data_IF_321717389196
#
_entry.id   IF_321717389196
#
_cell.length_a   1.000
_cell.length_b   1.000
_cell.length_c   1.000
_cell.angle_alpha   90.00
_cell.angle_beta   90.00
_cell.angle_gamma   90.00
#
_symmetry.space_group_name_H-M   'P 1'
#
loop_
_entity.id
_entity.type
_entity.pdbx_description
1 polymer ?
#
# COMPACT_ATOMS: atom_id res chain seq x y z
N UNK A 1 -6.94 27.16 11.31
CA UNK A 1 -7.75 28.20 11.58
C UNK A 1 -7.33 29.38 12.45
N UNK A 2 -7.18 30.48 11.66
CA UNK A 2 -7.03 31.87 11.88
C UNK A 2 -8.10 32.38 12.16
N UNK A 3 -8.12 33.24 13.27
CA UNK A 3 -9.70 34.18 14.04
C UNK A 3 -9.71 35.52 13.22
N UNK A 4 -10.27 35.05 12.14
CA UNK A 4 -10.03 36.53 11.47
C UNK A 4 -10.44 37.43 12.31
N UNK A 5 -10.22 38.26 12.53
CA UNK A 5 -10.53 39.77 13.31
C UNK A 5 -11.41 40.35 12.91
N UNK A 6 -12.89 40.13 12.12
CA UNK A 6 -14.13 40.71 12.04
C UNK A 6 -13.94 41.79 12.81
N UNK A 7 -13.30 42.83 13.40
CA UNK A 7 -13.69 44.36 13.62
C UNK A 7 -14.57 44.71 12.79
N UNK A 8 -16.08 44.55 13.55
CA UNK A 8 -16.86 45.44 13.49
C UNK A 8 -16.85 46.27 14.56
N UNK A 9 -16.53 47.49 13.86
CA UNK A 9 -16.45 48.69 14.98
C UNK A 9 -17.11 48.89 15.27
N UNK A 10 -17.80 48.64 15.94
CA UNK A 10 -18.41 49.27 17.50
C UNK A 10 -18.17 49.05 18.69
N UNK A 11 -18.33 50.64 19.52
CA UNK A 11 -17.60 50.55 20.32
C UNK A 11 -17.27 49.38 21.59
N UNK A 12 -16.58 48.98 21.39
CA UNK A 12 -16.45 47.65 22.20
C UNK A 12 -16.09 47.89 24.04
N UNK A 13 -17.39 48.02 24.79
CA UNK A 13 -17.16 48.52 25.95
C UNK A 13 -16.12 48.06 27.03
N UNK A 14 -15.02 48.77 28.29
CA UNK A 14 -14.23 48.47 28.58
C UNK A 14 -14.39 46.62 29.57
N UNK A 15 -15.77 46.84 29.74
CA UNK A 15 -15.98 45.36 30.43
C UNK A 15 -15.61 44.08 28.94
N UNK A 16 -16.53 44.78 28.38
CA UNK A 16 -16.44 43.47 26.91
C UNK A 16 -14.68 43.13 26.50
N UNK A 17 -13.54 44.57 26.89
CA UNK A 17 -12.59 43.94 26.47
C UNK A 17 -11.82 43.05 27.21
N UNK A 18 -12.29 43.31 28.31
CA UNK A 18 -11.50 42.56 29.72
C UNK A 18 -11.93 41.15 29.40
N UNK A 19 -13.45 41.08 29.32
CA UNK A 19 -14.17 39.39 28.90
C UNK A 19 -13.14 38.80 28.15
N UNK A 20 -13.12 39.60 26.79
CA UNK A 20 -12.43 38.80 25.50
C UNK A 20 -11.02 38.74 25.87
N UNK A 21 -10.04 39.45 26.82
CA UNK A 21 -8.91 39.40 27.18
C UNK A 21 -8.45 37.75 27.76
N UNK A 22 -9.68 38.20 29.40
CA UNK A 22 -9.93 36.39 30.10
C UNK A 22 -10.08 35.02 29.10
N UNK A 23 -11.13 35.48 28.18
CA UNK A 23 -11.44 33.77 27.40
C UNK A 23 -10.04 34.06 26.84
N UNK A 24 -9.25 34.53 26.07
CA UNK A 24 -8.36 34.21 25.29
C UNK A 24 -7.34 33.76 25.86
N UNK A 25 -6.92 34.25 26.94
CA UNK A 25 -5.96 33.91 28.10
C UNK A 25 -6.18 32.09 28.38
N UNK A 26 -7.84 31.65 28.98
CA UNK A 26 -7.83 30.62 28.98
C UNK A 26 -7.63 29.73 27.99
N UNK A 27 -8.30 29.86 26.93
CA UNK A 27 -7.72 28.88 25.33
C UNK A 27 -6.70 29.49 25.14
N UNK A 28 -5.46 30.43 25.78
CA UNK A 28 -4.23 29.98 24.93
C UNK A 28 -3.52 29.07 26.28
N UNK A 29 -3.99 28.94 27.45
CA UNK A 29 -4.02 28.40 28.20
C UNK A 29 -3.89 26.86 28.03
N UNK A 30 -5.60 26.67 27.51
CA UNK A 30 -5.58 25.19 27.81
C UNK A 30 -5.10 24.70 26.19
N UNK A 31 -5.14 25.26 25.02
CA UNK A 31 -4.24 25.03 23.59
C UNK A 31 -3.09 24.63 24.33
N UNK A 32 -1.97 25.73 24.99
CA UNK A 32 -0.75 25.13 25.14
C UNK A 32 -0.66 23.41 26.25
N UNK A 33 -1.69 23.22 26.71
CA UNK A 33 -1.73 22.12 28.06
C UNK A 33 -2.31 20.97 26.64
N UNK A 34 -3.24 21.09 25.84
CA UNK A 34 -3.63 20.33 24.69
C UNK A 34 -2.77 19.73 23.94
N UNK A 35 -1.48 20.55 23.39
CA UNK A 35 -0.50 20.55 22.78
C UNK A 35 0.69 19.86 23.40
N UNK A 36 1.12 19.89 24.96
CA UNK A 36 2.27 19.61 25.86
C UNK A 36 1.49 17.94 25.34
N UNK A 37 0.29 17.77 25.90
CA UNK A 37 -0.14 15.61 26.31
C UNK A 37 0.24 15.52 24.60
N UNK A 38 0.20 16.14 23.56
CA UNK A 38 0.19 15.34 22.22
C UNK A 38 1.83 15.29 21.96
N UNK A 39 2.81 16.42 22.39
CA UNK A 39 4.10 16.52 22.02
C UNK A 39 4.72 15.23 23.29
N UNK A 40 4.12 14.92 24.12
CA UNK A 40 4.78 14.25 25.11
C UNK A 40 4.45 12.72 24.36
N UNK A 41 3.15 12.59 24.15
CA UNK A 41 2.86 11.37 23.61
C UNK A 41 3.59 10.82 22.47
N UNK A 42 3.86 11.85 21.47
CA UNK A 42 4.49 11.40 20.52
C UNK A 42 5.97 11.36 20.62
N UNK A 43 6.68 12.08 21.55
CA UNK A 43 7.80 11.91 22.04
C UNK A 43 8.28 10.36 22.40
N UNK A 44 7.09 10.01 23.26
CA UNK A 44 7.28 8.83 23.93
C UNK A 44 7.53 7.54 23.03
N UNK A 45 6.06 7.82 22.06
CA UNK A 45 6.22 7.13 20.86
C UNK A 45 7.38 6.57 20.20
N UNK A 46 7.86 7.87 19.66
CA UNK A 46 9.09 7.92 18.59
C UNK A 46 10.13 6.76 18.96
N UNK A 47 10.05 6.79 20.67
CA UNK A 47 11.86 6.25 20.93
C UNK A 47 11.25 4.14 21.24
N UNK A 48 10.03 4.08 21.26
CA UNK A 48 9.70 2.49 21.61
C UNK A 48 9.51 1.70 20.37
N UNK A 49 9.12 0.53 20.90
CA UNK A 49 8.63 -0.39 19.99
C UNK A 49 7.75 -0.29 18.84
N UNK A 50 8.04 -0.21 17.58
CA UNK A 50 6.97 0.39 16.32
C UNK A 50 5.41 -0.19 16.29
N UNK A 51 5.75 -1.75 16.53
CA UNK A 51 4.22 -2.53 16.60
C UNK A 51 3.42 -2.44 17.63
N UNK A 52 4.04 -2.10 19.13
CA UNK A 52 3.23 -1.78 20.54
C UNK A 52 2.86 -0.51 20.42
N UNK A 53 3.20 0.33 19.41
CA UNK A 53 2.55 2.06 19.60
C UNK A 53 2.05 1.92 18.59
N UNK A 54 1.62 1.34 17.53
CA UNK A 54 0.78 1.15 16.43
C UNK A 54 -0.40 0.80 16.88
N UNK A 55 -0.54 -0.70 17.29
CA UNK A 55 -1.52 -1.39 18.34
C UNK A 55 -2.42 -0.55 19.55
N UNK A 56 -1.91 0.95 19.90
CA UNK A 56 -2.41 1.50 20.44
C UNK A 56 -3.46 1.84 20.17
N UNK A 57 -3.09 2.53 18.84
CA UNK A 57 -4.03 3.48 17.88
C UNK A 57 -4.77 2.94 16.80
N UNK A 58 -4.09 1.72 15.90
CA UNK A 58 -5.02 0.69 14.86
C UNK A 58 -3.94 -0.54 14.81
N UNK A 59 -4.72 -1.29 15.82
CA UNK A 59 -4.39 -2.56 16.33
C UNK A 59 -4.59 -3.65 14.63
N UNK A 60 -5.26 -3.46 13.75
CA UNK A 60 -5.50 -3.82 12.50
C UNK A 60 -3.85 -3.82 11.86
N UNK A 61 -3.47 -2.75 11.47
CA UNK A 61 -2.58 -2.34 11.04
C UNK A 61 -0.88 -2.75 12.02
N UNK A 62 -1.34 -2.85 12.88
CA UNK A 62 -0.24 -3.56 13.89
C UNK A 62 -0.07 -4.60 13.64
N UNK A 63 -0.92 -5.64 12.81
CA UNK A 63 -0.87 -7.13 13.20
C UNK A 63 -0.09 -7.43 12.01
N UNK A 64 -0.43 -6.43 10.60
CA UNK A 64 0.88 -6.80 9.50
C UNK A 64 2.25 -5.74 9.80
N UNK A 65 2.81 -5.81 10.81
CA UNK A 65 3.91 -5.25 10.98
C UNK A 65 4.35 -6.45 11.62
N UNK A 66 5.66 -7.28 10.94
CA UNK A 66 6.13 -8.28 11.60
C UNK A 66 7.79 -7.69 11.62
N UNK A 67 8.37 -8.71 12.65
CA UNK A 67 9.45 -8.35 12.89
C UNK A 67 10.35 -8.29 11.42
N UNK A 68 10.81 -9.40 10.67
CA UNK A 68 11.43 -9.26 10.05
C UNK A 68 11.13 -8.27 8.17
N UNK A 69 10.06 -7.65 9.14
CA UNK A 69 10.01 -6.43 7.33
C UNK A 69 11.20 -5.20 8.54
N UNK A 70 11.77 -4.81 9.25
CA UNK A 70 12.55 -4.02 9.99
C UNK A 70 11.66 -2.79 9.82
N UNK A 71 10.08 -2.80 10.15
CA UNK A 71 9.42 -1.86 10.20
C UNK A 71 9.46 -0.43 11.22
N UNK A 72 9.52 0.50 10.89
CA UNK A 72 9.79 2.03 11.85
C UNK A 72 8.55 3.13 11.88
N UNK A 73 7.78 3.16 12.36
CA UNK A 73 6.60 4.32 12.83
C UNK A 73 6.82 5.40 13.04
N UNK A 74 6.70 6.13 12.59
CA UNK A 74 7.08 7.96 12.79
C UNK A 74 5.72 8.27 13.10
N UNK A 75 5.38 9.00 14.21
CA UNK A 75 3.74 10.19 14.12
C UNK A 75 4.12 11.44 14.53
N UNK A 76 3.72 11.75 13.61
CA UNK A 76 3.50 13.63 13.60
C UNK A 76 1.86 14.03 13.78
N UNK A 77 2.03 15.50 14.05
CA UNK A 77 0.93 16.01 14.29
C UNK A 77 0.70 16.84 13.32
N UNK A 78 -0.69 16.98 13.02
CA UNK A 78 -1.12 17.67 11.33
C UNK A 78 -2.76 17.92 12.06
N UNK A 79 -3.25 18.05 10.67
CA UNK A 79 -4.78 19.35 10.97
C UNK A 79 -5.11 20.49 10.61
N UNK A 80 -5.61 20.36 9.99
CA UNK A 80 -6.20 22.51 9.98
C UNK A 80 -6.67 23.02 11.26
N UNK A 81 -7.46 22.48 11.90
CA UNK A 81 -7.87 23.27 13.14
C UNK A 81 -7.48 22.57 14.29
N UNK A 82 -6.94 22.91 15.21
CA UNK A 82 -7.03 22.97 16.81
C UNK A 82 -8.05 22.41 17.76
N UNK A 83 -7.68 21.42 18.55
CA UNK A 83 -6.68 20.29 18.87
C UNK A 83 -6.00 19.16 17.65
N UNK A 84 -4.58 19.07 17.36
CA UNK A 84 -4.41 18.50 16.35
C UNK A 84 -4.06 17.14 16.01
N UNK A 85 -4.37 16.61 14.99
CA UNK A 85 -4.75 15.23 14.70
C UNK A 85 -3.45 14.68 14.29
N UNK A 86 -3.56 12.80 14.79
CA UNK A 86 -2.65 12.40 14.96
C UNK A 86 -2.20 11.25 13.18
N UNK A 87 -1.05 11.95 12.67
CA UNK A 87 -0.57 11.54 11.43
C UNK A 87 0.47 10.32 11.90
N UNK A 88 0.99 9.30 10.85
CA UNK A 88 1.87 8.08 10.68
C UNK A 88 2.14 8.00 9.83
N UNK A 89 3.47 7.84 9.87
CA UNK A 89 4.02 6.92 8.14
C UNK A 89 4.63 5.74 8.82
N UNK A 90 4.53 4.69 8.29
CA UNK A 90 5.23 3.97 8.64
C UNK A 90 6.25 3.31 7.10
N UNK A 91 7.86 3.24 7.67
CA UNK A 91 8.32 2.74 6.62
C UNK A 91 9.52 1.66 6.82
N UNK A 92 10.11 1.19 5.91
CA UNK A 92 11.63 0.13 5.92
C UNK A 92 12.70 0.41 6.21
N UNK A 93 13.65 0.01 6.98
CA UNK A 93 14.96 0.82 7.07
C UNK A 93 15.81 -0.58 6.84
N UNK A 94 15.36 -1.92 5.99
CA UNK A 94 15.86 -2.77 5.73
C UNK A 94 15.73 -2.94 4.45
N UNK A 95 16.02 -3.59 3.38
CA UNK A 95 16.19 -3.70 1.32
C UNK A 95 14.95 -4.48 1.77
N UNK A 96 13.86 -4.14 1.07
CA UNK A 96 12.88 -4.94 1.07
C UNK A 96 13.21 -6.04 -0.28
N UNK A 97 12.55 -7.16 -0.34
CA UNK A 97 12.97 -8.30 -1.79
C UNK A 97 11.34 -8.51 -1.74
N UNK A 98 10.89 -7.92 -3.51
CA UNK A 98 9.56 -8.52 -3.48
C UNK A 98 9.46 -9.72 -3.75
N UNK A 99 9.41 -10.52 -3.39
CA UNK A 99 9.07 -12.40 -3.47
C UNK A 99 8.05 -13.25 -4.21
N UNK A 100 7.52 -11.90 -5.67
CA UNK A 100 7.15 -11.86 -6.51
C UNK A 100 7.22 -11.48 -7.86
N UNK A 101 8.71 -10.90 -7.76
CA UNK A 101 9.05 -10.37 -9.18
C UNK A 101 9.57 -11.44 -9.75
N UNK A 102 10.17 -12.48 -9.15
CA UNK A 102 10.59 -14.00 -9.97
C UNK A 102 10.07 -14.87 -10.20
N UNK A 103 8.79 -14.64 -10.41
CA UNK A 103 7.84 -15.97 -11.45
C UNK A 103 7.86 -15.66 -12.74
N UNK A 104 8.22 -14.42 -13.53
CA UNK A 104 8.25 -14.24 -14.64
C UNK A 104 9.46 -14.77 -15.76
N UNK A 105 10.42 -15.46 -15.04
CA UNK A 105 11.64 -16.15 -15.67
C UNK A 105 11.97 -17.82 -15.74
N UNK A 106 10.70 -18.37 -16.51
CA UNK A 106 11.11 -19.60 -16.79
C UNK A 106 9.57 -20.32 -17.54
N UNK A 107 9.77 -20.51 -18.93
CA UNK A 107 10.21 -21.64 -19.51
C UNK A 107 10.71 -21.28 -21.09
N UNK A 108 12.37 -21.25 -21.81
CA UNK A 108 11.85 -21.52 -22.98
C UNK A 108 13.63 -22.04 -23.03
N UNK A 109 13.62 -23.04 -22.75
CA UNK A 109 15.20 -23.83 -22.34
C UNK A 109 14.46 -25.37 -22.31
N UNK A 110 13.63 -25.78 -22.71
CA UNK A 110 13.71 -27.61 -23.46
C UNK A 110 14.94 -28.01 -24.06
N UNK A 111 15.79 -27.73 -23.89
CA UNK A 111 16.63 -29.25 -24.30
C UNK A 111 16.59 -30.39 -23.99
N UNK A 112 15.52 -31.07 -25.07
CA UNK A 112 15.58 -32.62 -25.23
C UNK A 112 15.53 -33.19 -26.53
N UNK A 113 17.04 -32.95 -26.81
CA UNK A 113 17.20 -34.45 -28.20
C UNK A 113 16.56 -35.81 -27.45
N UNK A 114 15.89 -36.06 -28.13
CA UNK A 114 14.84 -37.31 -28.14
C UNK A 114 13.83 -37.62 -27.99
N UNK A 115 13.31 -37.05 -28.71
CA UNK A 115 11.45 -37.22 -29.49
C UNK A 115 11.60 -37.28 -30.96
N UNK A 116 11.80 -38.28 -31.70
CA UNK A 116 11.61 -38.72 -33.37
C UNK A 116 10.88 -38.85 -33.45
N UNK A 117 9.79 -37.05 -33.33
CA UNK A 117 8.77 -37.08 -34.06
C UNK A 117 8.88 -36.34 -35.29
N UNK A 118 8.00 -38.12 -36.02
CA UNK A 118 8.22 -38.00 -37.34
C UNK A 118 7.30 -36.31 -37.87
N UNK A 119 8.13 -36.11 -38.86
CA UNK A 119 7.64 -34.71 -38.92
C UNK A 119 6.17 -35.14 -40.03
N UNK A 120 4.98 -34.46 -39.53
CA UNK A 120 4.17 -34.45 -40.32
C UNK A 120 4.56 -33.67 -42.04
N UNK A 121 3.92 -34.17 -43.05
CA UNK A 121 5.01 -33.83 -44.59
C UNK A 121 4.36 -32.53 -44.24
N UNK A 122 4.67 -31.44 -44.43
CA UNK A 122 4.24 -30.29 -44.73
C UNK A 122 3.50 -30.18 -45.95
N UNK A 123 2.47 -29.45 -46.33
CA UNK A 123 1.52 -29.76 -47.35
C UNK A 123 2.32 -29.18 -48.74
N UNK A 124 1.90 -30.15 -49.53
CA UNK A 124 3.06 -29.37 -50.76
C UNK A 124 1.72 -28.38 -51.79
N UNK A 125 1.91 -27.08 -51.95
CA UNK A 125 0.58 -26.69 -52.00
C UNK A 125 1.00 -26.32 -54.10
N UNK A 126 2.05 -26.92 -54.44
CA UNK A 126 2.12 -26.73 -55.85
C UNK A 126 2.21 -28.52 -56.82
N UNK A 127 1.88 -29.41 -55.46
CA UNK A 127 1.46 -30.72 -56.41
C UNK A 127 0.28 -30.88 -56.46
N UNK A 128 -0.10 -31.36 -57.43
CA UNK A 128 -1.77 -32.07 -58.03
C UNK A 128 -2.61 -32.27 -57.23
N UNK A 129 -1.81 -33.11 -56.33
CA UNK A 129 -2.87 -34.04 -55.06
C UNK A 129 -2.58 -33.40 -53.65
N UNK A 130 -2.72 -31.94 -53.23
CA UNK A 130 -2.54 -31.52 -52.26
C UNK A 130 -3.90 -31.41 -51.93
N UNK A 131 -4.84 -31.54 -52.43
CA UNK A 131 -6.67 -31.64 -51.59
C UNK A 131 -6.65 -32.76 -50.76
N UNK A 132 -5.70 -34.31 -50.99
CA UNK A 132 -5.71 -35.50 -50.90
C UNK A 132 -5.30 -35.17 -49.18
N UNK A 133 -4.09 -34.75 -49.30
CA UNK A 133 -2.96 -34.31 -48.10
C UNK A 133 -3.38 -33.55 -47.03
N UNK A 134 -4.52 -32.07 -47.83
CA UNK A 134 -5.52 -31.84 -46.65
C UNK A 134 -6.37 -32.64 -45.76
N UNK A 135 -6.93 -33.73 -46.53
CA UNK A 135 -8.12 -34.33 -45.82
C UNK A 135 -7.86 -35.19 -45.21
N UNK A 136 -6.55 -35.56 -45.16
CA UNK A 136 -5.86 -36.65 -43.95
C UNK A 136 -5.71 -35.57 -42.60
N UNK A 137 -5.57 -34.64 -42.94
CA UNK A 137 -5.31 -33.87 -41.83
C UNK A 137 -6.77 -33.50 -40.41
N UNK A 138 -8.37 -33.75 -41.53
CA UNK A 138 -8.96 -33.54 -40.64
C UNK A 138 -10.04 -34.83 -39.88
N UNK A 139 -9.77 -36.04 -40.83
CA UNK A 139 -9.81 -37.63 -40.08
C UNK A 139 -9.23 -37.71 -39.17
N UNK A 140 -9.64 -37.51 -38.03
CA UNK A 140 -8.95 -38.47 -36.83
C UNK A 140 -9.68 -39.13 -36.50
N UNK A 141 -9.22 -40.37 -37.02
CA UNK A 141 -9.46 -41.69 -36.66
C UNK A 141 -9.10 -41.96 -35.59
N UNK A 142 -10.58 -41.89 -34.62
CA UNK A 142 -10.26 -42.36 -32.99
C UNK A 142 -9.79 -43.68 -33.49
N UNK A 143 -8.53 -44.10 -32.98
CA UNK A 143 -7.79 -45.54 -32.61
C UNK A 143 -8.03 -46.12 -31.58
N UNK A 144 -9.28 -46.56 -31.25
CA UNK A 144 -9.87 -47.12 -29.99
C UNK A 144 -9.03 -48.27 -29.74
N UNK A 145 -7.51 -48.44 -28.99
CA UNK A 145 -7.42 -49.37 -28.39
C UNK A 145 -5.93 -48.76 -27.42
N UNK A 146 -6.43 -48.86 -26.76
CA UNK A 146 -5.85 -48.98 -25.16
C UNK A 146 -6.45 -49.16 -24.05
N UNK A 147 -6.97 -50.18 -23.91
CA UNK A 147 -7.46 -51.02 -22.93
C UNK A 147 -7.10 -52.61 -22.90
N UNK A 148 -5.80 -52.89 -22.84
CA UNK A 148 -5.30 -54.17 -22.32
C UNK A 148 -4.27 -53.99 -21.31
#
# INVERSE_FOLDING_TARGET
>A
MFFQRTLVHGDVTPRERAVIRIQAAWRCYTNRRIYRYYRDLINFRNSGDPMVMLRAINPSEASLLDASTNAQVRFRLGGSAFPPTIYYKIFTRGAVCDMNADHLQEKSSDNNTDIVAAAEPAIDFDSPDWEAQATDMFNVSYDAKKLD
#
